data_IF_988519879484
#
_entry.id   IF_988519879484
#
_cell.length_a   1.000
_cell.length_b   1.000
_cell.length_c   1.000
_cell.angle_alpha   90.00
_cell.angle_beta   90.00
_cell.angle_gamma   90.00
#
_symmetry.space_group_name_H-M   'P 1'
#
loop_
_entity.id
_entity.type
_entity.pdbx_description
1 polymer ?
#
# COMPACT_ATOMS: atom_id res chain seq x y z
N UNK A 1 -8.33 26.78 29.18
CA UNK A 1 -8.69 27.14 28.43
C UNK A 1 -8.39 26.49 27.08
N UNK A 2 -9.11 25.19 26.71
CA UNK A 2 -8.28 24.51 25.89
C UNK A 2 -8.44 25.21 24.12
N UNK A 3 -7.07 25.25 24.10
CA UNK A 3 -6.65 25.93 22.46
C UNK A 3 -7.22 24.75 21.25
N UNK A 4 -8.62 26.06 20.91
CA UNK A 4 -9.24 25.11 19.72
C UNK A 4 -8.54 25.87 18.57
N UNK A 5 -7.88 24.80 17.23
CA UNK A 5 -7.57 25.01 16.41
C UNK A 5 -8.15 24.28 14.63
N UNK A 6 -7.27 25.24 13.63
CA UNK A 6 -8.49 25.11 12.44
C UNK A 6 -7.22 23.88 11.91
N UNK A 7 -8.65 22.74 11.40
CA UNK A 7 -7.77 21.43 10.66
C UNK A 7 -6.59 21.40 9.56
N UNK A 8 -7.11 22.67 8.53
CA UNK A 8 -6.36 22.70 7.36
C UNK A 8 -5.00 23.78 7.64
N UNK A 9 -5.74 24.86 8.24
CA UNK A 9 -4.46 26.19 8.18
C UNK A 9 -3.55 26.09 9.14
N UNK A 10 -3.71 24.91 9.81
CA UNK A 10 -2.63 24.91 11.28
C UNK A 10 -2.41 26.00 11.98
N UNK A 11 -3.82 27.53 12.27
CA UNK A 11 -3.56 28.40 13.38
C UNK A 11 -4.67 28.19 14.58
N UNK A 12 -4.52 28.71 15.24
CA UNK A 12 -5.10 28.95 16.49
C UNK A 12 -6.48 29.87 16.34
N UNK A 13 -7.62 29.62 16.76
CA UNK A 13 -8.74 30.00 16.78
C UNK A 13 -8.72 31.48 17.00
N UNK A 14 -7.81 31.61 18.11
CA UNK A 14 -7.88 33.38 18.14
C UNK A 14 -7.26 33.85 17.19
N UNK A 15 -6.27 33.68 16.46
CA UNK A 15 -5.56 33.88 15.08
C UNK A 15 -6.45 34.11 14.21
N UNK A 16 -7.83 33.35 14.32
CA UNK A 16 -8.25 33.26 12.88
C UNK A 16 -9.53 34.47 12.76
N UNK A 17 -10.01 34.51 14.32
CA UNK A 17 -10.80 35.89 14.74
C UNK A 17 -10.86 36.88 14.34
N UNK A 18 -9.28 37.62 13.82
CA UNK A 18 -8.84 38.97 13.50
C UNK A 18 -9.23 38.51 11.78
N UNK A 19 -9.47 37.49 11.34
CA UNK A 19 -9.52 37.22 9.74
C UNK A 19 -11.00 37.75 9.68
N UNK A 20 -11.45 38.38 8.84
CA UNK A 20 -12.92 38.65 8.31
C UNK A 20 -13.24 37.43 7.27
N UNK A 21 -14.39 36.73 8.16
CA UNK A 21 -14.99 35.74 7.70
C UNK A 21 -15.47 35.74 6.15
N UNK A 22 -15.77 37.01 5.53
CA UNK A 22 -15.98 37.42 4.37
C UNK A 22 -15.09 37.10 3.21
N UNK A 23 -13.99 37.11 3.82
CA UNK A 23 -12.93 36.87 2.81
C UNK A 23 -12.31 35.48 2.23
N UNK A 24 -13.58 34.42 3.01
CA UNK A 24 -13.26 33.36 2.98
C UNK A 24 -13.48 32.57 1.58
N UNK A 25 -14.01 33.35 0.89
CA UNK A 25 -14.98 32.86 -0.05
C UNK A 25 -13.63 32.52 -1.42
N UNK A 26 -12.37 33.23 -2.18
CA UNK A 26 -11.20 32.78 -2.49
C UNK A 26 -10.26 31.83 -1.97
N UNK A 27 -10.26 31.58 -0.36
CA UNK A 27 -9.35 30.37 0.25
C UNK A 27 -10.50 29.24 0.60
N UNK A 28 -11.84 29.45 0.17
CA UNK A 28 -13.02 28.15 0.03
C UNK A 28 -12.74 27.66 -0.85
N UNK A 29 -13.06 28.70 -2.12
CA UNK A 29 -12.59 28.41 -3.72
C UNK A 29 -11.14 27.52 -4.15
N UNK A 30 -10.10 27.73 -3.32
CA UNK A 30 -8.76 27.19 -3.50
C UNK A 30 -8.68 26.07 -2.45
N UNK A 31 -9.36 25.70 -1.28
CA UNK A 31 -8.86 25.03 -0.68
C UNK A 31 -10.03 23.95 0.08
N UNK A 32 -11.53 24.12 -0.23
CA UNK A 32 -12.56 23.88 0.27
C UNK A 32 -13.11 24.27 1.26
N UNK A 33 -14.45 23.53 1.64
CA UNK A 33 -15.82 24.43 2.45
C UNK A 33 -15.33 24.03 3.97
N UNK A 34 -14.60 25.20 4.42
CA UNK A 34 -14.77 25.29 6.00
C UNK A 34 -15.97 24.66 6.89
N UNK A 35 -15.66 23.78 7.41
CA UNK A 35 -16.59 22.89 8.18
C UNK A 35 -16.63 22.71 9.72
N UNK A 36 -15.16 23.65 10.68
CA UNK A 36 -15.17 24.18 11.87
C UNK A 36 -13.70 23.38 12.62
N UNK A 37 -13.96 23.52 13.67
CA UNK A 37 -12.78 23.35 14.47
C UNK A 37 -12.28 22.36 15.51
N UNK A 38 -11.14 21.40 15.51
CA UNK A 38 -10.93 20.38 16.41
C UNK A 38 -10.11 20.80 17.94
N UNK A 39 -10.18 20.54 18.85
CA UNK A 39 -9.46 20.74 20.00
C UNK A 39 -7.80 20.62 19.59
N UNK A 40 -6.80 20.69 19.93
CA UNK A 40 -5.40 20.46 19.74
C UNK A 40 -5.12 19.48 19.92
N UNK A 41 -5.38 18.73 20.88
CA UNK A 41 -4.84 17.22 20.94
C UNK A 41 -5.92 16.13 20.11
N UNK A 42 -6.93 16.63 19.30
CA UNK A 42 -7.92 15.73 18.35
C UNK A 42 -6.88 15.99 17.47
N UNK A 43 -6.67 17.31 17.20
CA UNK A 43 -5.71 17.60 15.57
C UNK A 43 -4.55 16.36 15.87
N UNK A 44 -4.05 16.42 16.77
CA UNK A 44 -2.39 16.39 16.88
C UNK A 44 -2.39 15.08 16.74
N UNK A 45 -3.73 14.04 17.60
CA UNK A 45 -4.13 12.81 17.24
C UNK A 45 -4.57 12.18 15.82
N UNK A 46 -5.07 13.10 15.68
CA UNK A 46 -5.77 12.55 14.42
C UNK A 46 -5.11 12.67 12.59
N UNK A 47 -3.99 13.40 12.93
CA UNK A 47 -2.83 13.43 12.32
C UNK A 47 -1.94 12.81 12.45
N UNK A 48 -1.35 12.42 13.22
CA UNK A 48 -0.27 11.50 13.91
C UNK A 48 -0.65 9.84 13.14
N UNK A 49 -1.73 9.50 13.49
CA UNK A 49 -2.34 8.18 12.96
C UNK A 49 -2.91 8.18 11.36
N UNK A 50 -2.97 9.48 11.05
CA UNK A 50 -3.37 9.63 9.87
C UNK A 50 -2.25 9.46 9.10
N UNK A 51 -0.71 10.26 9.09
CA UNK A 51 0.27 9.98 8.63
C UNK A 51 0.56 8.92 8.52
N UNK A 52 0.83 8.06 9.98
CA UNK A 52 1.19 6.47 10.28
C UNK A 52 0.56 5.52 9.44
N UNK A 53 -0.93 5.39 9.28
CA UNK A 53 -1.75 4.91 8.16
C UNK A 53 -1.16 4.97 6.70
N UNK A 54 -1.11 6.57 6.47
CA UNK A 54 -0.44 6.68 5.15
C UNK A 54 1.29 5.86 4.86
N UNK A 55 1.99 6.05 6.11
CA UNK A 55 2.76 5.21 6.00
C UNK A 55 3.40 4.32 5.74
N UNK A 56 2.30 3.54 6.79
CA UNK A 56 1.96 1.53 6.69
C UNK A 56 1.30 1.11 5.35
N UNK A 57 0.39 2.24 4.37
CA UNK A 57 -0.10 2.01 3.27
C UNK A 57 1.10 1.59 2.15
N UNK A 58 1.94 2.72 2.02
CA UNK A 58 2.91 3.23 1.45
C UNK A 58 4.22 2.16 1.48
N UNK A 59 4.08 1.26 2.72
CA UNK A 59 5.39 0.34 2.67
C UNK A 59 4.48 -0.94 2.26
N UNK A 60 2.83 -1.31 2.33
CA UNK A 60 2.85 -2.54 1.48
C UNK A 60 2.72 -2.95 0.36
N UNK A 61 2.47 -1.19 -0.26
CA UNK A 61 2.57 -0.80 -1.85
C UNK A 61 3.95 -1.07 -1.88
N UNK A 62 5.40 -1.06 -1.64
CA UNK A 62 6.46 -1.25 -1.88
C UNK A 62 6.61 -2.76 -1.47
N UNK A 63 6.22 -3.85 -0.46
CA UNK A 63 5.97 -5.18 -0.37
C UNK A 63 5.20 -5.70 -1.73
N UNK A 64 4.47 -4.92 -2.10
CA UNK A 64 3.51 -5.91 -2.99
C UNK A 64 4.77 -5.83 -4.28
N UNK A 65 5.59 -4.60 -4.82
CA UNK A 65 5.84 -4.57 -5.69
C UNK A 65 6.84 -5.61 -5.27
N UNK A 66 7.80 -5.46 -4.35
CA UNK A 66 8.41 -6.53 -4.33
C UNK A 66 8.72 -7.94 -4.52
N UNK A 67 7.34 -8.49 -3.82
CA UNK A 67 6.52 -9.95 -4.06
C UNK A 67 6.65 -9.74 -5.50
N UNK A 68 6.16 -9.31 -6.52
CA UNK A 68 5.51 -9.31 -7.64
C UNK A 68 6.73 -9.48 -8.53
N UNK A 69 7.91 -8.51 -8.12
CA UNK A 69 9.31 -9.07 -8.44
C UNK A 69 10.19 -10.10 -8.44
N UNK A 70 10.04 -10.32 -7.05
CA UNK A 70 10.42 -11.84 -6.27
C UNK A 70 9.61 -12.99 -7.48
N UNK A 71 8.36 -12.86 -7.92
CA UNK A 71 7.98 -13.96 -7.92
C UNK A 71 7.74 -14.12 -9.86
N UNK A 72 8.14 -13.06 -9.88
CA UNK A 72 8.48 -13.19 -11.75
C UNK A 72 10.21 -13.70 -11.97
N UNK A 73 10.80 -13.30 -11.05
CA UNK A 73 12.19 -14.03 -10.88
C UNK A 73 12.02 -15.42 -11.03
N UNK A 74 11.08 -15.80 -10.02
CA UNK A 74 10.24 -17.39 -9.57
C UNK A 74 10.39 -17.78 -10.74
N UNK A 75 9.28 -17.49 -10.94
CA UNK A 75 8.48 -18.30 -12.18
C UNK A 75 9.62 -17.90 -13.65
N UNK A 76 10.63 -17.34 -13.77
CA UNK A 76 11.57 -17.49 -14.98
C UNK A 76 12.65 -18.19 -14.51
N UNK A 77 12.91 -18.72 -13.17
CA UNK A 77 13.76 -19.76 -12.84
C UNK A 77 13.26 -21.17 -13.08
N UNK A 78 11.61 -21.26 -12.91
CA UNK A 78 11.10 -22.38 -12.92
C UNK A 78 11.06 -22.51 -14.14
N UNK A 79 10.65 -22.10 -15.29
CA UNK A 79 10.80 -22.25 -16.75
C UNK A 79 12.61 -22.58 -16.95
N UNK A 80 13.39 -22.27 -16.84
CA UNK A 80 14.99 -22.09 -17.23
C UNK A 80 15.06 -23.45 -16.90
N UNK A 81 14.64 -24.30 -15.28
CA UNK A 81 14.91 -25.24 -14.60
C UNK A 81 14.20 -26.85 -15.44
N UNK A 82 12.76 -26.48 -15.72
CA UNK A 82 12.06 -26.98 -16.86
C UNK A 82 12.71 -27.23 -18.08
N UNK A 83 13.62 -26.11 -18.64
CA UNK A 83 14.51 -26.44 -20.14
C UNK A 83 15.69 -27.18 -19.75
N UNK A 84 16.50 -26.93 -18.37
CA UNK A 84 17.42 -27.51 -18.37
C UNK A 84 17.30 -29.03 -18.32
N UNK A 85 16.55 -29.08 -17.34
CA UNK A 85 16.39 -30.94 -16.82
C UNK A 85 15.46 -31.43 -18.04
N UNK A 86 15.53 -30.95 -19.24
CA UNK A 86 14.78 -31.82 -20.65
C UNK A 86 13.06 -32.41 -19.91
N UNK A 87 12.41 -31.72 -19.22
CA UNK A 87 11.33 -32.68 -18.18
C UNK A 87 10.34 -32.99 -19.20
N UNK A 88 10.13 -32.53 -20.29
CA UNK A 88 9.57 -33.12 -21.42
C UNK A 88 9.78 -34.29 -21.59
N UNK A 89 10.81 -34.80 -21.48
CA UNK A 89 11.41 -36.15 -21.82
C UNK A 89 11.01 -37.04 -20.70
N UNK A 90 10.58 -36.59 -19.68
CA UNK A 90 9.88 -37.23 -18.50
C UNK A 90 8.33 -36.97 -18.42
N UNK A 91 8.23 -36.91 -19.59
CA UNK A 91 6.74 -36.55 -19.23
C UNK A 91 5.85 -35.51 -18.61
N UNK A 92 6.84 -34.51 -18.33
CA UNK A 92 6.38 -33.34 -17.49
C UNK A 92 6.33 -32.37 -18.37
N UNK A 93 4.92 -31.72 -18.71
CA UNK A 93 4.69 -31.06 -19.90
C UNK A 93 4.25 -29.88 -18.63
N UNK A 94 5.19 -28.30 -18.69
CA UNK A 94 4.60 -27.47 -17.57
C UNK A 94 4.09 -26.45 -18.66
N UNK A 95 3.22 -26.17 -17.87
CA UNK A 95 2.24 -24.71 -18.18
C UNK A 95 2.25 -24.38 -17.01
N UNK A 96 3.26 -22.73 -16.83
CA UNK A 96 2.83 -21.69 -15.66
C UNK A 96 1.05 -21.25 -15.39
N UNK A 97 0.45 -21.76 -16.30
CA UNK A 97 -0.70 -21.42 -15.46
C UNK A 97 -1.25 -22.71 -14.61
N UNK A 98 -1.37 -23.61 -15.00
CA UNK A 98 -1.68 -24.68 -13.96
C UNK A 98 -0.70 -25.39 -12.96
N UNK A 99 1.06 -24.83 -13.24
CA UNK A 99 1.70 -25.50 -12.56
C UNK A 99 2.55 -24.24 -12.05
N UNK A 100 2.93 -24.60 -10.62
CA UNK A 100 4.18 -23.72 -10.08
C UNK A 100 5.55 -24.59 -9.99
N UNK A 101 6.43 -23.95 -9.70
CA UNK A 101 7.45 -24.72 -9.08
C UNK A 101 7.45 -24.44 -7.26
N UNK A 102 7.75 -25.38 -6.46
CA UNK A 102 8.16 -25.35 -4.88
C UNK A 102 9.37 -25.96 -4.98
N UNK A 103 10.21 -24.63 -3.68
CA UNK A 103 11.30 -25.52 -3.49
C UNK A 103 11.56 -25.67 -2.18
N UNK A 104 11.53 -26.62 -1.74
CA UNK A 104 11.45 -27.43 -0.44
C UNK A 104 12.50 -26.41 0.30
N UNK A 105 12.57 -26.11 1.69
CA UNK A 105 13.37 -26.41 2.80
C UNK A 105 14.92 -26.51 2.76
N UNK A 106 15.07 -27.68 1.42
CA UNK A 106 16.67 -28.18 1.40
C UNK A 106 17.13 -27.99 0.23
N UNK A 107 16.41 -27.21 -0.51
CA UNK A 107 16.33 -26.72 -2.07
C UNK A 107 16.29 -27.55 -3.11
N UNK A 108 15.49 -28.23 -2.82
CA UNK A 108 14.84 -29.41 -3.54
C UNK A 108 13.58 -28.58 -4.69
N UNK A 109 13.47 -28.76 -5.67
CA UNK A 109 13.36 -28.19 -7.08
C UNK A 109 11.71 -29.06 -7.27
N UNK A 110 10.66 -28.92 -7.21
CA UNK A 110 9.22 -29.45 -7.32
C UNK A 110 8.66 -28.60 -8.90
N UNK A 111 7.58 -28.94 -9.54
CA UNK A 111 6.77 -28.90 -10.10
C UNK A 111 5.38 -29.36 -9.80
N UNK A 112 4.87 -28.23 -8.52
CA UNK A 112 3.41 -29.07 -8.14
C UNK A 112 2.11 -28.03 -9.00
N UNK A 113 0.88 -28.53 -8.87
CA UNK A 113 -0.32 -28.20 -9.29
C UNK A 113 -0.68 -26.85 -8.59
N UNK A 114 -0.82 -25.96 -8.95
CA UNK A 114 -1.17 -24.82 -8.17
C UNK A 114 -3.01 -25.44 -7.85
N UNK A 115 -3.06 -24.92 -6.50
CA UNK A 115 -4.16 -25.09 -5.75
C UNK A 115 -5.11 -24.03 -6.33
N UNK A 116 -5.97 -24.71 -6.80
CA UNK A 116 -7.29 -23.92 -7.36
C UNK A 116 -7.66 -22.74 -5.82
N UNK A 117 -7.71 -21.14 -6.23
CA UNK A 117 -8.38 -20.47 -5.11
C UNK A 117 -10.01 -21.26 -4.88
N UNK A 118 -10.17 -21.33 -3.61
CA UNK A 118 -11.48 -21.74 -3.32
C UNK A 118 -11.94 -19.98 -3.10
N UNK A 119 -12.98 -19.53 -3.44
CA UNK A 119 -14.01 -18.30 -3.93
C UNK A 119 -14.32 -18.57 -2.56
#
# INVERSE_FOLDING_TARGET
MDEIYDFFSRKSFNKLVDHDYEHNAETIEKHGKYIGVLTKQQTQLLRSTFDMLLFNKNQVEMLMSEYEDLRSDYEQKAFDAVIFLRASKNGVDYNSEDWELYVDVKGHCWIIKKEQAVD
#
